data_IF_296344585247
#
_entry.id   IF_296344585247
#
_cell.length_a   1.000
_cell.length_b   1.000
_cell.length_c   1.000
_cell.angle_alpha   90.00
_cell.angle_beta   90.00
_cell.angle_gamma   90.00
#
_symmetry.space_group_name_H-M   'P 1'
#
loop_
_entity.id
_entity.type
_entity.pdbx_description
1 polymer ?
#
# COMPACT_ATOMS: atom_id res chain seq x y z
N UNK A 1 -19.53 -11.88 45.06
CA UNK A 1 -20.30 -10.68 44.21
C UNK A 1 -20.74 -12.09 42.58
N UNK A 2 -21.75 -11.91 42.54
CA UNK A 2 -22.22 -13.02 41.12
C UNK A 2 -21.29 -12.06 40.07
N UNK A 3 -20.32 -12.67 39.59
CA UNK A 3 -19.88 -12.31 38.43
C UNK A 3 -20.79 -12.37 36.99
N UNK A 4 -20.05 -11.60 35.85
CA UNK A 4 -20.76 -11.75 34.95
C UNK A 4 -21.10 -13.42 34.11
N UNK A 5 -22.18 -13.82 33.37
CA UNK A 5 -21.91 -14.70 32.61
C UNK A 5 -21.75 -14.47 31.82
N UNK A 6 -20.68 -15.67 30.79
CA UNK A 6 -20.43 -15.66 29.46
C UNK A 6 -21.39 -15.05 28.51
N UNK A 7 -22.30 -15.31 28.31
CA UNK A 7 -23.36 -14.24 27.49
C UNK A 7 -23.59 -12.55 27.89
N UNK A 8 -23.40 -12.43 29.08
CA UNK A 8 -23.08 -10.95 29.61
C UNK A 8 -21.88 -10.47 29.43
N UNK A 9 -21.03 -11.35 29.45
CA UNK A 9 -19.56 -10.49 29.22
C UNK A 9 -19.26 -10.33 27.36
N UNK A 10 -20.41 -11.87 26.43
CA UNK A 10 -20.55 -11.25 25.12
C UNK A 10 -21.39 -10.08 24.75
N UNK A 11 -22.62 -9.92 25.27
CA UNK A 11 -23.32 -8.59 25.20
C UNK A 11 -22.27 -7.04 25.91
N UNK A 12 -21.85 -7.08 26.27
CA UNK A 12 -20.77 -6.19 26.63
C UNK A 12 -20.05 -6.14 26.10
N UNK A 13 -19.51 -6.62 25.41
CA UNK A 13 -17.93 -6.51 24.48
C UNK A 13 -18.39 -6.00 23.04
N UNK A 14 -19.69 -6.70 22.66
CA UNK A 14 -20.37 -6.53 21.02
C UNK A 14 -21.17 -4.97 21.60
N UNK A 15 -21.46 -4.65 22.41
CA UNK A 15 -22.32 -3.21 22.69
C UNK A 15 -21.23 -2.11 22.12
N UNK A 16 -20.00 -2.03 22.69
CA UNK A 16 -19.19 -1.52 22.62
C UNK A 16 -18.70 -1.31 20.97
N UNK A 17 -18.43 -2.80 20.70
CA UNK A 17 -18.02 -3.24 19.38
C UNK A 17 -18.69 -2.35 18.10
N UNK A 18 -19.84 -2.24 18.61
CA UNK A 18 -20.97 -1.44 17.51
C UNK A 18 -21.18 -0.23 17.74
N UNK A 19 -20.94 0.32 18.87
CA UNK A 19 -20.81 1.90 19.18
C UNK A 19 -19.95 2.63 18.55
N UNK A 20 -19.98 4.58 18.41
CA UNK A 20 -19.55 4.65 17.63
C UNK A 20 -18.17 5.09 17.95
N UNK A 21 -17.71 4.88 19.16
CA UNK A 21 -16.35 4.82 19.66
C UNK A 21 -15.71 3.47 18.87
N UNK A 22 -16.72 2.36 18.70
CA UNK A 22 -16.07 1.39 18.44
C UNK A 22 -15.74 1.28 17.08
N UNK A 23 -17.02 2.10 16.39
CA UNK A 23 -16.81 2.41 14.75
C UNK A 23 -15.32 3.24 14.47
N UNK A 24 -15.45 4.03 15.24
CA UNK A 24 -13.77 5.09 15.09
C UNK A 24 -12.62 4.26 15.71
N UNK A 25 -12.69 3.90 16.33
CA UNK A 25 -11.69 2.66 17.00
C UNK A 25 -11.39 2.00 15.06
N UNK A 26 -12.16 1.41 14.58
CA UNK A 26 -12.04 0.30 13.88
C UNK A 26 -11.26 1.75 12.16
N UNK A 27 -11.64 2.45 11.97
CA UNK A 27 -11.52 3.55 11.51
C UNK A 27 -10.12 3.88 11.14
N UNK A 28 -9.67 4.18 13.07
CA UNK A 28 -7.87 4.49 13.23
C UNK A 28 -7.35 3.65 12.49
N UNK A 29 -7.42 1.63 13.24
CA UNK A 29 -6.98 0.44 12.81
C UNK A 29 -6.70 0.58 11.71
N UNK A 30 -7.43 0.28 10.86
CA UNK A 30 -7.19 0.56 8.67
C UNK A 30 -6.52 1.79 8.54
N UNK A 31 -6.96 2.58 8.75
CA UNK A 31 -5.88 3.80 8.38
C UNK A 31 -4.59 3.33 8.61
N UNK A 32 -4.65 3.19 10.34
CA UNK A 32 -3.11 2.82 10.89
C UNK A 32 -2.42 1.43 10.56
N UNK A 33 -2.95 0.52 10.11
CA UNK A 33 -2.15 -0.85 9.11
C UNK A 33 -2.09 -1.12 7.62
N UNK A 34 -3.66 0.27 7.13
CA UNK A 34 -3.61 0.43 5.60
C UNK A 34 -4.45 -0.77 5.38
N UNK A 35 -5.09 -1.17 6.07
CA UNK A 35 -5.77 -2.49 5.12
C UNK A 35 -6.91 -1.91 4.03
N UNK A 36 -7.01 -3.43 3.46
CA UNK A 36 -8.07 -3.16 2.57
C UNK A 36 -9.69 -3.03 2.85
N UNK A 37 -10.00 -3.32 3.62
CA UNK A 37 -11.11 -3.70 5.03
C UNK A 37 -11.72 -2.19 4.92
N UNK A 38 -12.89 -1.94 4.84
CA UNK A 38 -14.09 -1.12 5.06
C UNK A 38 -13.33 -1.08 6.72
N UNK A 39 -13.91 0.15 7.53
CA UNK A 39 -13.96 0.00 9.07
C UNK A 39 -14.99 -0.57 9.92
N UNK A 40 -16.31 -0.73 8.65
CA UNK A 40 -17.82 -1.67 9.33
C UNK A 40 -16.69 -3.20 8.77
N UNK A 41 -16.32 -3.29 8.42
CA UNK A 41 -15.96 -4.94 7.86
C UNK A 41 -14.84 -5.22 8.86
N UNK A 42 -14.52 -4.68 9.35
CA UNK A 42 -13.15 -4.79 10.67
C UNK A 42 -14.33 -4.95 11.71
N UNK A 43 -15.12 -3.93 11.64
CA UNK A 43 -16.44 -4.28 13.15
C UNK A 43 -17.03 -5.53 12.88
N UNK A 44 -17.40 -6.36 11.72
CA UNK A 44 -18.22 -7.51 11.49
C UNK A 44 -17.20 -8.78 11.75
N UNK A 45 -15.93 -8.69 11.67
CA UNK A 45 -14.78 -9.80 11.40
C UNK A 45 -14.73 -9.59 13.18
N UNK A 46 -14.32 -8.76 13.55
CA UNK A 46 -14.37 -8.62 15.53
C UNK A 46 -15.71 -8.69 16.43
N UNK A 47 -16.93 -8.63 15.75
CA UNK A 47 -18.18 -9.34 16.23
C UNK A 47 -18.12 -11.31 15.82
N UNK A 48 -18.02 -11.00 15.04
CA UNK A 48 -17.71 -12.66 14.16
C UNK A 48 -16.64 -13.61 15.25
N UNK A 49 -15.56 -12.99 15.35
CA UNK A 49 -14.65 -13.69 16.68
C UNK A 49 -14.96 -13.93 17.84
N UNK A 50 -15.52 -12.58 18.33
CA UNK A 50 -16.01 -12.76 19.81
C UNK A 50 -17.28 -13.98 19.90
N UNK A 51 -17.99 -13.75 19.21
CA UNK A 51 -19.04 -14.49 19.25
C UNK A 51 -18.57 -15.92 18.80
N UNK A 52 -17.92 -16.54 18.14
CA UNK A 52 -17.19 -17.81 17.67
C UNK A 52 -15.96 -17.96 18.86
N UNK A 53 -15.69 -17.25 19.93
CA UNK A 53 -14.63 -17.23 20.81
C UNK A 53 -15.45 -17.42 21.96
N UNK A 54 -16.56 -16.83 22.69
CA UNK A 54 -17.40 -17.22 23.52
C UNK A 54 -18.41 -18.54 23.49
N UNK A 55 -18.56 -18.40 22.05
CA UNK A 55 -19.83 -19.66 21.90
C UNK A 55 -19.00 -20.74 22.54
N UNK A 56 -17.61 -20.91 21.90
CA UNK A 56 -16.97 -22.23 22.53
C UNK A 56 -16.37 -22.51 23.87
N UNK A 57 -16.85 -21.19 24.72
CA UNK A 57 -16.28 -21.42 26.11
C UNK A 57 -17.30 -22.02 26.88
N UNK A 58 -16.91 -23.57 27.73
CA UNK A 58 -18.02 -23.26 28.64
C UNK A 58 -17.58 -22.67 30.08
N UNK A 59 -16.53 -22.21 30.17
CA UNK A 59 -16.42 -20.61 31.07
C UNK A 59 -16.38 -19.75 30.98
N UNK A 60 -16.35 -18.57 31.84
CA UNK A 60 -16.61 -17.39 31.90
C UNK A 60 -15.22 -17.18 31.09
N UNK A 61 -15.08 -15.88 30.68
CA UNK A 61 -13.20 -15.23 30.29
C UNK A 61 -12.72 -14.50 31.82
N UNK A 62 -11.53 -15.08 32.34
CA UNK A 62 -10.99 -14.67 33.75
C UNK A 62 -11.08 -13.01 33.01
N UNK A 63 -10.80 -12.30 34.34
CA UNK A 63 -10.61 -10.80 34.07
C UNK A 63 -11.58 -10.14 33.11
N UNK A 64 -13.08 -10.64 32.73
CA UNK A 64 -13.95 -9.66 32.55
C UNK A 64 -15.04 -9.41 33.42
N UNK A 65 -14.92 -8.05 33.98
CA UNK A 65 -15.95 -8.74 35.15
C UNK A 65 -17.08 -7.37 35.28
N UNK A 66 -16.58 -6.06 34.49
CA UNK A 66 -17.24 -4.91 34.24
C UNK A 66 -17.26 -4.60 32.50
N UNK A 67 -18.09 -3.21 32.53
CA UNK A 67 -18.22 -2.45 31.01
C UNK A 67 -16.75 -2.23 30.63
N UNK A 68 -15.54 -2.02 31.24
CA UNK A 68 -14.58 -1.32 31.25
C UNK A 68 -13.57 -2.53 30.67
N UNK A 69 -13.63 -3.42 31.12
CA UNK A 69 -12.74 -4.83 30.88
C UNK A 69 -12.86 -5.53 29.52
N UNK A 70 -14.40 -5.26 29.37
CA UNK A 70 -15.75 -5.99 28.27
C UNK A 70 -14.91 -4.74 26.86
N UNK A 71 -15.09 -3.44 27.24
CA UNK A 71 -14.41 -2.70 25.90
C UNK A 71 -12.90 -3.02 25.40
N UNK A 72 -11.73 -3.18 26.82
CA UNK A 72 -10.29 -3.47 26.76
C UNK A 72 -10.26 -4.90 25.74
N UNK A 73 -11.26 -5.60 25.95
CA UNK A 73 -11.26 -7.21 25.58
C UNK A 73 -11.22 -6.95 23.74
N UNK A 74 -12.70 -6.11 23.85
CA UNK A 74 -13.12 -5.87 22.52
C UNK A 74 -12.38 -5.25 21.98
N UNK A 75 -11.38 -4.45 22.21
CA UNK A 75 -10.65 -3.28 21.44
C UNK A 75 -9.25 -4.71 21.58
N UNK A 76 -8.72 -4.91 22.23
CA UNK A 76 -7.59 -5.88 22.16
C UNK A 76 -8.05 -6.92 20.54
N UNK A 77 -8.96 -7.29 20.79
CA UNK A 77 -9.60 -8.36 19.61
C UNK A 77 -9.75 -8.10 18.19
N UNK A 78 -10.20 -6.29 18.49
CA UNK A 78 -10.06 -6.05 17.10
C UNK A 78 -8.55 -5.48 16.88
N UNK A 79 -7.84 -4.96 17.38
CA UNK A 79 -6.42 -4.43 17.02
C UNK A 79 -5.58 -5.79 16.94
N UNK A 80 -5.71 -6.92 17.44
CA UNK A 80 -5.20 -8.18 16.96
C UNK A 80 -5.63 -8.27 15.55
N UNK A 81 -7.08 -8.26 15.13
CA UNK A 81 -7.75 -8.84 13.90
C UNK A 81 -6.92 -7.71 12.57
N UNK A 82 -6.97 -6.52 12.86
CA UNK A 82 -6.29 -5.61 12.44
C UNK A 82 -4.95 -5.72 12.16
N UNK A 83 -4.32 -6.01 12.68
CA UNK A 83 -2.61 -6.55 12.91
C UNK A 83 -2.31 -8.36 11.91
N UNK A 84 -3.46 -8.81 12.17
CA UNK A 84 -3.69 -10.23 11.13
C UNK A 84 -3.90 -10.23 10.11
N UNK A 85 -5.07 -9.26 9.35
CA UNK A 85 -5.35 -8.79 8.07
C UNK A 85 -3.74 -8.02 7.66
N UNK A 86 -3.26 -7.05 8.01
CA UNK A 86 -2.10 -6.46 7.81
C UNK A 86 -0.99 -7.60 7.65
N UNK A 87 -0.97 -8.77 8.42
CA UNK A 87 0.02 -9.55 8.12
C UNK A 87 -0.42 -9.93 6.69
N UNK A 88 -1.74 -10.43 6.86
CA UNK A 88 -1.59 -11.15 5.57
C UNK A 88 -1.52 -10.36 4.05
N UNK A 89 -2.12 -9.20 3.69
CA UNK A 89 -1.60 -8.71 2.65
C UNK A 89 -0.58 -8.47 2.53
N UNK A 90 0.86 -8.20 3.54
CA UNK A 90 2.01 -8.46 3.34
C UNK A 90 2.39 -9.80 2.59
N UNK A 91 1.91 -10.47 3.34
CA UNK A 91 2.22 -12.30 2.55
C UNK A 91 1.94 -12.55 1.43
N UNK A 92 0.64 -12.54 1.06
CA UNK A 92 0.11 -11.98 -0.40
C UNK A 92 0.66 -10.96 -1.49
N UNK A 93 1.03 -9.71 -0.69
CA UNK A 93 1.81 -9.35 -1.95
C UNK A 93 3.18 -9.93 -2.14
N UNK A 94 4.14 -10.31 -0.95
CA UNK A 94 5.27 -11.32 -0.84
C UNK A 94 4.70 -12.54 -1.98
N UNK A 95 3.80 -13.09 -1.94
CA UNK A 95 3.31 -14.61 -2.71
C UNK A 95 2.95 -13.96 -3.93
N UNK A 96 2.69 -12.71 -4.50
CA UNK A 96 1.71 -12.53 -5.68
C UNK A 96 3.42 -12.33 -6.51
N UNK A 97 4.33 -11.31 -5.79
CA UNK A 97 5.67 -11.15 -6.05
C UNK A 97 6.59 -12.66 -6.37
N UNK A 98 5.67 -13.64 -5.72
CA UNK A 98 7.14 -14.54 -6.05
C UNK A 98 6.04 -16.07 -6.98
N UNK A 99 5.04 -15.47 -7.59
CA UNK A 99 3.89 -16.36 -8.40
C UNK A 99 4.16 -15.44 -9.65
N UNK A 100 4.71 -14.25 -9.89
CA UNK A 100 4.69 -13.52 -10.59
C UNK A 100 6.03 -14.00 -11.42
N UNK A 101 7.15 -14.24 -10.71
CA UNK A 101 8.62 -14.62 -10.95
C UNK A 101 8.80 -16.00 -11.52
N UNK A 102 7.47 -16.99 -10.99
CA UNK A 102 7.66 -18.07 -11.36
C UNK A 102 6.31 -18.30 -12.87
N UNK A 103 5.16 -17.85 -12.52
CA UNK A 103 4.59 -17.81 -13.90
C UNK A 103 3.97 -16.20 -14.32
N UNK A 104 5.12 -15.96 -15.04
CA UNK A 104 4.72 -14.90 -15.95
C UNK A 104 3.48 -14.71 -16.77
N UNK A 105 2.39 -13.90 -16.50
CA UNK A 105 0.99 -13.85 -17.17
C UNK A 105 1.30 -13.18 -18.45
N UNK A 106 1.77 -14.10 -19.77
CA UNK A 106 1.61 -13.05 -21.38
C UNK A 106 0.76 -12.80 -21.41
N UNK A 107 0.57 -11.44 -21.20
CA UNK A 107 -0.29 -10.59 -22.44
C UNK A 107 -0.61 -11.57 -23.83
N UNK A 108 -1.40 -11.44 -24.30
CA UNK A 108 -1.79 -11.70 -25.58
C UNK A 108 -0.76 -11.37 -26.77
N UNK A 109 -0.32 -11.80 -27.64
CA UNK A 109 0.79 -11.31 -28.63
C UNK A 109 0.41 -9.92 -29.20
N UNK A 110 -1.12 -9.76 -29.16
CA UNK A 110 -1.43 -7.96 -29.48
C UNK A 110 -1.48 -6.97 -28.58
N UNK A 111 -1.82 -7.34 -27.24
CA UNK A 111 -1.10 -6.67 -25.90
C UNK A 111 -0.07 -6.07 -25.84
N UNK A 112 1.13 -6.92 -26.61
CA UNK A 112 2.68 -7.25 -25.78
C UNK A 112 2.90 -5.91 -27.02
N UNK A 113 2.28 -6.18 -28.08
CA UNK A 113 3.01 -5.38 -29.00
C UNK A 113 2.11 -3.66 -29.27
N UNK A 114 1.18 -3.86 -28.63
CA UNK A 114 0.51 -2.56 -28.55
C UNK A 114 1.26 -1.54 -27.09
N UNK A 115 1.78 -2.31 -26.18
CA UNK A 115 2.29 -2.02 -25.27
C UNK A 115 3.55 -1.55 -25.57
N UNK A 116 4.39 -2.33 -26.01
CA UNK A 116 5.56 -2.26 -26.97
C UNK A 116 5.61 -0.52 -27.48
N UNK A 117 4.69 -0.68 -28.58
CA UNK A 117 4.65 0.86 -29.54
C UNK A 117 4.04 1.88 -28.34
N UNK A 118 3.32 1.87 -27.52
CA UNK A 118 2.93 2.57 -26.84
C UNK A 118 4.43 3.12 -25.84
N UNK A 119 4.74 2.13 -25.16
CA UNK A 119 6.06 2.83 -24.55
C UNK A 119 7.07 3.14 -25.70
N UNK A 120 7.72 2.94 -26.64
CA UNK A 120 8.24 3.11 -27.33
C UNK A 120 7.81 4.71 -28.02
N UNK A 121 6.86 5.23 -28.68
CA UNK A 121 6.41 6.40 -28.34
C UNK A 121 6.48 7.11 -27.20
N UNK A 122 6.51 6.51 -25.79
CA UNK A 122 6.43 7.27 -24.90
C UNK A 122 8.10 7.68 -24.05
N UNK A 123 8.97 6.75 -24.93
CA UNK A 123 10.39 7.22 -24.96
C UNK A 123 10.76 8.41 -26.15
N UNK A 124 10.47 8.72 -27.06
CA UNK A 124 9.84 9.79 -27.61
C UNK A 124 9.83 10.93 -27.44
N UNK A 125 8.61 10.82 -26.58
CA UNK A 125 7.48 11.99 -26.08
C UNK A 125 9.03 12.37 -24.94
N UNK A 126 9.11 11.85 -23.53
CA UNK A 126 9.60 12.13 -22.95
C UNK A 126 11.59 12.07 -23.34
N UNK A 127 11.96 12.42 -24.37
CA UNK A 127 13.39 12.91 -25.08
C UNK A 127 12.75 14.26 -25.45
N UNK A 128 11.64 14.34 -26.35
CA UNK A 128 11.15 15.79 -26.50
C UNK A 128 10.99 16.51 -25.36
N UNK A 129 10.33 16.09 -24.46
CA UNK A 129 10.06 17.07 -23.65
C UNK A 129 11.39 17.32 -22.60
N UNK A 130 11.96 16.47 -22.05
CA UNK A 130 13.49 16.83 -22.32
C UNK A 130 13.52 17.81 -22.07
N UNK A 131 14.25 17.95 -23.81
CA UNK A 131 14.96 18.76 -24.47
C UNK A 131 13.86 20.34 -24.91
N UNK A 132 13.10 20.48 -24.73
CA UNK A 132 12.41 21.37 -24.72
C UNK A 132 12.49 22.35 -23.36
N UNK A 133 13.03 21.73 -22.60
CA UNK A 133 13.85 22.25 -21.21
C UNK A 133 12.95 22.26 -19.49
N UNK A 134 12.50 20.83 -19.77
CA UNK A 134 12.08 20.52 -18.29
C UNK A 134 13.13 20.57 -17.18
N UNK A 135 12.73 21.48 -16.24
CA UNK A 135 13.68 21.75 -15.08
C UNK A 135 12.82 20.81 -13.43
N UNK A 136 13.31 20.02 -12.80
CA UNK A 136 12.88 19.76 -12.06
C UNK A 136 14.00 20.96 -10.66
N UNK A 137 13.34 21.50 -10.04
CA UNK A 137 13.56 22.42 -8.92
C UNK A 137 14.64 21.52 -7.88
N UNK A 138 14.12 20.04 -7.78
CA UNK A 138 14.66 19.56 -6.79
C UNK A 138 15.59 18.59 -6.53
N UNK A 139 16.08 18.28 -8.37
CA UNK A 139 17.21 17.41 -8.31
C UNK A 139 17.55 17.64 -9.99
N UNK A 140 18.56 16.97 -10.13
CA UNK A 140 19.52 17.28 -11.57
C UNK A 140 18.46 16.88 -12.52
N UNK A 141 18.38 17.30 -13.46
CA UNK A 141 17.52 16.99 -14.70
C UNK A 141 18.25 15.91 -15.40
N UNK A 142 19.39 15.68 -15.57
CA UNK A 142 20.21 14.62 -15.97
C UNK A 142 19.80 13.11 -15.17
N UNK A 143 19.09 13.09 -13.89
CA UNK A 143 18.80 12.19 -13.07
C UNK A 143 17.77 11.94 -13.10
N UNK A 144 16.70 12.94 -13.17
CA UNK A 144 15.49 12.86 -13.71
C UNK A 144 15.00 12.27 -14.61
N UNK A 145 15.60 12.81 -16.18
CA UNK A 145 15.47 11.87 -17.22
C UNK A 145 16.24 10.37 -16.95
N UNK A 146 17.35 10.06 -16.80
CA UNK A 146 18.00 8.43 -16.50
C UNK A 146 16.92 7.57 -15.80
N UNK A 147 16.01 8.56 -14.45
CA UNK A 147 15.04 7.93 -14.00
C UNK A 147 13.97 7.52 -14.34
N UNK A 148 13.29 8.69 -15.34
CA UNK A 148 12.33 8.25 -16.07
C UNK A 148 12.52 7.24 -17.33
N UNK A 149 13.43 6.90 -17.64
CA UNK A 149 13.79 5.94 -18.56
C UNK A 149 14.31 5.25 -18.16
N UNK A 150 14.63 4.50 -16.84
CA UNK A 150 14.65 3.17 -15.82
C UNK A 150 13.64 2.86 -16.19
N UNK A 151 12.84 3.45 -15.63
CA UNK A 151 11.44 3.15 -15.00
C UNK A 151 10.47 2.23 -16.64
N UNK A 152 10.66 3.75 -17.74
CA UNK A 152 9.67 3.10 -18.87
C UNK A 152 10.71 1.89 -19.66
N UNK A 153 12.30 1.62 -19.48
CA UNK A 153 12.79 0.40 -19.56
C UNK A 153 12.15 -1.06 -18.82
N UNK A 154 12.17 -0.51 -17.61
CA UNK A 154 11.49 -1.68 -16.81
C UNK A 154 9.92 -2.38 -16.81
N UNK A 155 9.26 -0.84 -17.47
CA UNK A 155 7.85 -1.03 -17.64
C UNK A 155 7.93 -1.99 -19.04
N UNK A 156 8.72 -1.97 -20.18
CA UNK A 156 9.13 -3.04 -21.23
C UNK A 156 9.55 -4.02 -21.04
N UNK A 157 10.49 -4.44 -19.79
CA UNK A 157 11.07 -5.57 -19.83
C UNK A 157 10.25 -6.26 -18.73
N UNK A 158 9.54 -6.15 -17.92
CA UNK A 158 8.42 -6.61 -16.72
C UNK A 158 7.05 -6.93 -17.19
N UNK A 159 6.72 -6.12 -18.40
CA UNK A 159 5.35 -5.98 -18.86
C UNK A 159 4.27 -5.38 -18.05
N UNK A 160 2.81 -6.11 -17.91
CA UNK A 160 1.83 -5.53 -17.02
C UNK A 160 1.71 -5.82 -15.85
N UNK A 161 2.62 -6.68 -15.53
CA UNK A 161 2.57 -7.49 -14.08
C UNK A 161 3.22 -6.99 -13.24
N UNK A 162 4.05 -6.42 -13.24
CA UNK A 162 5.22 -5.87 -12.60
C UNK A 162 4.30 -4.15 -11.69
N UNK A 163 3.00 -4.12 -12.40
CA UNK A 163 2.55 -2.85 -12.00
C UNK A 163 1.27 -3.11 -10.98
N UNK A 164 1.35 -4.62 -10.20
CA UNK A 164 0.34 -5.13 -9.40
C UNK A 164 0.80 -4.28 -7.83
N UNK A 165 2.22 -3.97 -7.80
CA UNK A 165 2.40 -2.73 -6.39
C UNK A 165 3.08 -1.75 -6.52
N UNK A 166 2.99 -0.79 -5.69
CA UNK A 166 3.16 0.88 -5.71
C UNK A 166 4.66 1.01 -5.41
N UNK A 167 5.18 -0.09 -5.10
CA UNK A 167 6.46 -0.28 -4.62
C UNK A 167 7.96 -0.44 -5.40
N UNK A 168 7.47 -1.32 -6.35
CA UNK A 168 8.49 -0.86 -7.41
C UNK A 168 8.83 0.01 -8.74
N UNK A 169 8.11 0.81 -8.75
CA UNK A 169 8.43 1.87 -9.08
C UNK A 169 9.09 3.08 -8.06
N UNK A 170 8.78 3.19 -6.88
CA UNK A 170 9.74 3.65 -5.96
C UNK A 170 11.01 2.93 -5.66
N UNK A 171 11.02 1.82 -5.90
CA UNK A 171 12.76 1.53 -5.69
C UNK A 171 13.32 2.08 -7.31
N UNK A 172 12.86 1.46 -8.19
CA UNK A 172 13.79 1.72 -9.77
C UNK A 172 13.79 3.41 -9.20
N UNK A 173 13.15 4.08 -9.33
CA UNK A 173 13.59 6.11 -8.98
C UNK A 173 14.72 5.60 -7.91
N UNK A 174 14.54 5.47 -6.38
CA UNK A 174 15.93 5.53 -5.55
C UNK A 174 16.97 4.83 -5.94
N UNK A 175 16.70 3.53 -6.67
CA UNK A 175 18.00 2.96 -6.86
C UNK A 175 18.92 4.22 -7.78
N UNK A 176 18.01 4.61 -8.90
CA UNK A 176 18.51 5.76 -9.77
C UNK A 176 19.15 6.52 -8.69
N UNK A 177 18.53 7.65 -8.40
CA UNK A 177 19.00 8.40 -7.56
C UNK A 177 20.31 8.14 -6.85
N UNK A 178 20.07 7.14 -6.06
CA UNK A 178 21.34 6.54 -5.09
C UNK A 178 22.52 6.25 -5.74
N UNK A 179 22.42 5.93 -6.78
CA UNK A 179 23.51 5.66 -7.94
C UNK A 179 24.47 6.77 -8.45
N UNK A 180 23.85 7.87 -8.71
CA UNK A 180 24.22 9.14 -9.50
C UNK A 180 24.19 10.05 -8.28
N UNK A 181 23.89 9.77 -6.98
CA UNK A 181 24.56 10.37 -5.62
C UNK A 181 25.60 9.85 -5.10
N UNK A 182 26.69 8.78 -5.37
CA UNK A 182 27.12 7.78 -4.48
C UNK A 182 28.22 8.79 -4.11
N UNK A 183 28.38 9.72 -2.98
CA UNK A 183 29.71 10.35 -2.39
C UNK A 183 29.34 11.63 -1.74
N UNK A 184 27.72 11.81 -1.57
CA UNK A 184 27.44 12.85 -0.79
C UNK A 184 27.28 12.64 0.63
N UNK A 185 27.84 12.89 1.56
CA UNK A 185 27.61 12.41 2.72
C UNK A 185 26.52 13.41 3.60
N UNK A 186 25.47 13.04 3.08
CA UNK A 186 24.38 13.71 3.80
C UNK A 186 23.44 12.94 4.85
N UNK A 187 22.70 13.35 6.09
CA UNK A 187 21.97 12.53 6.93
C UNK A 187 20.94 11.62 6.12
N UNK A 188 20.65 10.85 6.50
CA UNK A 188 19.70 9.53 6.19
C UNK A 188 18.10 10.12 5.73
N UNK A 189 17.59 11.33 7.11
CA UNK A 189 16.40 11.82 7.08
C UNK A 189 16.83 12.92 5.59
N UNK A 190 17.40 13.52 5.28
CA UNK A 190 17.66 14.48 3.88
C UNK A 190 17.69 13.94 3.04
N UNK A 191 18.23 12.67 2.88
CA UNK A 191 18.29 11.55 1.84
C UNK A 191 16.79 10.85 1.52
N UNK A 192 16.10 11.13 2.43
CA UNK A 192 14.81 10.28 1.82
C UNK A 192 13.65 11.81 1.69
N UNK A 193 14.21 12.65 2.05
CA UNK A 193 13.08 14.38 1.78
C UNK A 193 13.84 14.45 0.50
N UNK A 194 15.14 14.16 -0.61
CA UNK A 194 15.39 14.80 -1.33
C UNK A 194 14.97 13.72 -2.96
N UNK A 195 15.04 12.26 -2.13
CA UNK A 195 14.53 10.99 -2.84
C UNK A 195 13.11 11.31 -3.24
N UNK A 196 11.97 11.45 -2.26
CA UNK A 196 10.47 12.11 -2.40
C UNK A 196 10.19 13.35 -3.52
N UNK A 197 11.00 14.61 -3.11
CA UNK A 197 10.96 15.79 -4.30
C UNK A 197 11.61 15.04 -5.67
N UNK A 198 12.34 14.51 -5.91
CA UNK A 198 12.91 13.70 -6.64
C UNK A 198 12.00 12.80 -7.67
N UNK A 199 11.21 12.28 -7.20
CA UNK A 199 10.11 11.00 -7.43
C UNK A 199 9.09 12.16 -7.96
N UNK A 200 9.00 13.24 -7.41
CA UNK A 200 8.11 14.18 -7.84
C UNK A 200 8.13 14.64 -9.43
N UNK A 201 9.41 14.77 -9.74
CA UNK A 201 9.59 16.14 -10.95
C UNK A 201 9.67 14.30 -12.05
N UNK A 202 9.95 13.36 -11.48
CA UNK A 202 10.27 12.22 -12.46
C UNK A 202 8.57 11.64 -12.87
N UNK A 203 7.52 11.87 -11.95
CA UNK A 203 6.16 11.76 -12.12
C UNK A 203 5.74 12.53 -13.13
N UNK A 204 6.60 13.98 -12.83
CA UNK A 204 5.76 15.24 -13.94
C UNK A 204 6.32 15.18 -14.81
N UNK A 205 7.56 14.66 -14.96
CA UNK A 205 8.06 14.57 -16.62
C UNK A 205 7.67 13.25 -17.05
N UNK A 206 7.06 12.02 -16.49
CA UNK A 206 6.64 11.33 -17.17
C UNK A 206 4.83 11.68 -17.53
N UNK A 207 4.42 12.31 -16.70
CA UNK A 207 3.13 12.99 -17.04
C UNK A 207 2.87 14.18 -18.13
N UNK A 208 3.71 15.14 -18.14
CA UNK A 208 3.84 15.97 -19.49
C UNK A 208 4.44 14.96 -20.46
N UNK A 209 5.55 13.74 -20.60
CA UNK A 209 4.88 12.91 -21.69
C UNK A 209 3.96 12.52 -22.20
N UNK A 210 3.61 12.16 -21.24
CA UNK A 210 1.67 11.27 -21.63
C UNK A 210 1.26 12.55 -22.23
N UNK A 211 1.01 13.39 -21.89
CA UNK A 211 0.14 14.71 -22.30
C UNK A 211 0.92 15.15 -23.75
N UNK A 212 2.03 14.80 -23.97
CA UNK A 212 2.73 14.83 -25.08
C UNK A 212 2.08 14.62 -26.70
N UNK A 213 1.59 13.14 -25.85
CA UNK A 213 1.23 11.92 -26.84
C UNK A 213 -0.27 12.18 -26.67
N UNK A 214 -0.90 12.96 -26.28
CA UNK A 214 -2.46 13.09 -26.41
C UNK A 214 -3.26 12.08 -25.00
N UNK A 215 -2.60 11.41 -24.58
CA UNK A 215 -2.89 10.89 -23.18
C UNK A 215 -3.83 11.76 -21.94
N UNK A 216 -4.12 12.21 -21.86
CA UNK A 216 -4.91 12.59 -20.96
C UNK A 216 -6.11 11.81 -20.07
N UNK A 217 -4.98 11.80 -18.89
CA UNK A 217 -5.94 11.23 -17.63
C UNK A 217 -7.48 11.55 -17.63
N UNK A 218 -8.52 10.68 -18.11
CA UNK A 218 -9.86 10.54 -17.32
C UNK A 218 -9.85 10.04 -16.27
#
# INVERSE_FOLDING_TARGET
>A
MTGWSTHQQCEAMLAWVRSEAGRDAAARLVRKYGLAEEPLDLVSITSEKINASLSRRTERIPSVYTNEDATRYAYRTMSNSAIDLGRRRRNESSALSSIAAIAPTTLGTEQTVISQVFIEELFSALHRVSNKGFQCPACNNKITYAAATEVLHFALIEGSDAVAGESWFDDVIYSVINRYESGMSRSTAAQRQRRSRCKKCVMQLLQASLNHIGESRG
#
